data_IF_698337935069
#
_entry.id   IF_698337935069
#
_cell.length_a   1.000
_cell.length_b   1.000
_cell.length_c   1.000
_cell.angle_alpha   90.00
_cell.angle_beta   90.00
_cell.angle_gamma   90.00
#
_symmetry.space_group_name_H-M   'P 1'
#
loop_
_entity.id
_entity.type
_entity.pdbx_description
1 polymer ?
#
# COMPACT_ATOMS: atom_id res chain seq x y z
N UNK A 1 -18.37 40.43 -18.37
CA UNK A 1 -17.32 39.07 -18.82
C UNK A 1 -16.63 38.84 -17.86
N UNK A 2 -15.75 40.10 -17.03
CA UNK A 2 -14.23 39.34 -16.65
C UNK A 2 -15.03 39.22 -14.50
N UNK A 3 -15.92 39.10 -14.50
CA UNK A 3 -16.83 39.15 -13.06
C UNK A 3 -17.13 37.42 -12.82
N UNK A 4 -17.64 37.22 -13.98
CA UNK A 4 -18.14 35.58 -14.27
C UNK A 4 -16.92 34.56 -14.55
N UNK A 5 -15.85 35.04 -14.99
CA UNK A 5 -14.60 34.23 -15.39
C UNK A 5 -13.99 33.92 -13.60
N UNK A 6 -14.04 35.08 -13.07
CA UNK A 6 -13.44 35.47 -11.75
C UNK A 6 -13.93 34.06 -10.54
N UNK A 7 -15.30 34.48 -10.56
CA UNK A 7 -16.05 33.19 -10.01
C UNK A 7 -16.19 32.08 -10.30
N UNK A 8 -15.78 31.81 -11.12
CA UNK A 8 -15.48 30.39 -12.05
C UNK A 8 -14.48 29.72 -11.49
N UNK A 9 -12.98 30.58 -11.35
CA UNK A 9 -11.98 30.19 -11.02
C UNK A 9 -12.04 29.83 -9.50
N UNK A 10 -12.28 30.79 -8.53
CA UNK A 10 -12.57 30.67 -7.36
C UNK A 10 -13.51 29.21 -6.79
N UNK A 11 -14.52 28.96 -7.80
CA UNK A 11 -15.25 27.72 -7.50
C UNK A 11 -14.53 26.31 -7.55
N UNK A 12 -13.35 26.53 -8.57
CA UNK A 12 -13.11 25.29 -8.90
C UNK A 12 -11.62 25.00 -7.92
N UNK A 13 -10.76 26.32 -7.66
CA UNK A 13 -10.20 26.08 -6.38
C UNK A 13 -10.28 25.59 -5.33
N UNK A 14 -11.63 25.31 -4.79
CA UNK A 14 -12.48 25.01 -3.76
C UNK A 14 -12.55 23.32 -3.12
N UNK A 15 -12.06 22.85 -4.51
CA UNK A 15 -12.54 21.07 -4.62
C UNK A 15 -10.86 20.36 -4.47
N UNK A 16 -10.26 20.89 -3.33
CA UNK A 16 -8.97 20.40 -3.16
C UNK A 16 -9.75 19.17 -2.79
N UNK A 17 -9.13 17.92 -2.85
CA UNK A 17 -9.92 16.59 -2.20
C UNK A 17 -8.54 16.41 -1.52
N UNK A 18 -8.61 16.31 -0.12
CA UNK A 18 -7.63 16.28 0.71
C UNK A 18 -7.06 14.33 0.42
N UNK A 19 -5.69 14.26 -0.06
CA UNK A 19 -5.73 13.17 -0.94
C UNK A 19 -4.97 13.03 0.62
N UNK A 20 -5.29 12.33 1.06
CA UNK A 20 -4.60 11.44 2.16
C UNK A 20 -4.16 10.24 1.76
N UNK A 21 -2.59 10.32 1.39
CA UNK A 21 -1.81 8.83 1.25
C UNK A 21 -1.73 8.00 2.78
N UNK A 22 -1.67 7.32 1.66
CA UNK A 22 -1.42 6.22 3.18
C UNK A 22 -0.18 6.11 3.76
N UNK A 23 0.40 6.80 4.88
CA UNK A 23 1.55 6.03 5.32
C UNK A 23 1.28 5.24 6.66
N UNK A 24 1.98 5.28 7.46
CA UNK A 24 1.72 4.28 8.90
C UNK A 24 0.40 4.40 9.64
N UNK A 25 -0.42 5.48 9.35
CA UNK A 25 -2.07 4.86 9.90
C UNK A 25 -3.06 4.87 8.81
N UNK A 26 -2.70 4.96 7.61
CA UNK A 26 -3.45 4.84 6.62
C UNK A 26 -3.62 2.63 6.54
N UNK A 27 -2.33 2.21 6.26
CA UNK A 27 -2.10 0.69 6.64
C UNK A 27 -2.76 0.13 7.65
N UNK A 28 -2.55 1.02 9.28
CA UNK A 28 -3.55 0.22 10.15
C UNK A 28 -4.88 0.54 10.46
N UNK A 29 -5.49 1.54 9.54
CA UNK A 29 -6.74 1.67 9.55
C UNK A 29 -7.97 0.52 8.87
N UNK A 30 -7.03 0.41 7.22
CA UNK A 30 -7.12 -0.35 6.48
C UNK A 30 -7.22 -2.15 7.11
N UNK A 31 -6.19 -2.05 7.66
CA UNK A 31 -5.94 -3.62 8.48
C UNK A 31 -7.09 -3.93 9.49
N UNK A 32 -7.44 -2.63 10.31
CA UNK A 32 -7.98 -2.54 11.47
C UNK A 32 -9.14 -2.79 10.89
N UNK A 33 -9.70 -2.25 9.80
CA UNK A 33 -11.32 -2.59 9.23
C UNK A 33 -11.56 -3.84 8.12
N UNK A 34 -10.66 -4.32 7.55
CA UNK A 34 -10.04 -5.60 7.45
C UNK A 34 -10.56 -6.73 8.46
N UNK A 35 -9.59 -6.78 9.51
CA UNK A 35 -9.97 -7.50 10.77
C UNK A 35 -10.98 -7.67 11.66
N UNK A 36 -12.02 -6.57 11.36
CA UNK A 36 -13.75 -6.29 11.66
C UNK A 36 -14.32 -6.77 11.01
N UNK A 37 -14.02 -7.35 9.78
CA UNK A 37 -15.16 -8.39 8.72
C UNK A 37 -14.84 -9.66 8.60
N UNK A 38 -13.17 -9.83 9.09
CA UNK A 38 -13.28 -11.33 9.30
C UNK A 38 -14.71 -12.15 10.29
N UNK A 39 -14.69 -13.59 9.51
CA UNK A 39 -15.60 -14.59 10.22
C UNK A 39 -14.44 -15.23 11.54
N UNK A 40 -15.01 -15.93 12.63
CA UNK A 40 -14.13 -16.76 13.30
C UNK A 40 -13.30 -18.41 12.27
N UNK A 41 -13.82 -18.15 11.50
CA UNK A 41 -12.78 -19.48 10.84
C UNK A 41 -11.38 -18.47 9.93
N UNK A 42 -11.46 -17.51 9.04
CA UNK A 42 -10.91 -16.89 9.29
C UNK A 42 -9.82 -15.77 9.97
N UNK A 43 -10.45 -15.39 10.73
CA UNK A 43 -9.39 -15.16 12.08
C UNK A 43 -8.80 -15.77 12.51
N UNK A 44 -9.13 -16.99 12.90
CA UNK A 44 -7.94 -18.29 13.62
C UNK A 44 -7.09 -18.41 12.57
N UNK A 45 -7.63 -18.57 11.25
CA UNK A 45 -6.51 -19.06 10.41
C UNK A 45 -5.80 -18.08 9.94
N UNK A 46 -5.73 -16.31 9.93
CA UNK A 46 -5.17 -15.18 10.06
C UNK A 46 -4.29 -15.39 11.02
N UNK A 47 -4.89 -15.91 12.42
CA UNK A 47 -3.97 -15.74 13.77
C UNK A 47 -3.20 -16.72 13.75
N UNK A 48 -3.78 -17.59 13.07
CA UNK A 48 -1.91 -18.76 13.26
C UNK A 48 -1.13 -18.58 12.50
N UNK A 49 -1.23 -18.02 11.68
CA UNK A 49 -0.23 -17.76 10.03
C UNK A 49 0.92 -16.24 10.97
N UNK A 50 0.38 -15.53 11.76
CA UNK A 50 0.52 -13.85 12.11
C UNK A 50 1.80 -14.51 13.93
N UNK A 51 2.98 -13.93 13.58
CA UNK A 51 3.67 -13.86 14.84
C UNK A 51 2.74 -14.06 15.79
N UNK A 52 3.56 -14.84 16.76
CA UNK A 52 2.50 -15.38 18.05
C UNK A 52 2.43 -13.87 19.00
N UNK A 53 3.15 -13.55 19.16
CA UNK A 53 3.29 -12.24 19.91
C UNK A 53 2.65 -11.21 19.64
N UNK A 54 2.00 -11.24 18.39
CA UNK A 54 1.27 -10.18 17.81
C UNK A 54 -0.38 -10.65 18.37
N UNK A 55 -0.85 -11.45 18.77
CA UNK A 55 -2.13 -12.18 19.11
C UNK A 55 -3.15 -12.35 17.90
N UNK A 56 -3.06 -12.47 16.45
CA UNK A 56 -3.44 -11.77 15.34
C UNK A 56 -3.79 -10.50 15.14
N UNK A 57 -3.20 -9.63 15.71
CA UNK A 57 -3.55 -8.41 15.26
C UNK A 57 -3.09 -7.99 13.73
N UNK A 58 -4.04 -8.11 12.92
CA UNK A 58 -3.84 -6.94 11.56
C UNK A 58 -2.50 -6.08 11.80
N UNK A 59 -3.22 -4.84 12.46
CA UNK A 59 -2.74 -3.33 12.61
C UNK A 59 -0.99 -3.88 13.21
N UNK A 60 -0.64 -4.50 13.35
CA UNK A 60 0.64 -4.93 13.97
C UNK A 60 1.58 -5.45 12.92
N UNK A 61 0.87 -5.56 12.05
CA UNK A 61 1.74 -6.24 10.62
C UNK A 61 1.70 -5.59 9.66
N UNK A 62 0.87 -4.46 9.55
CA UNK A 62 0.17 -3.38 8.57
C UNK A 62 1.61 -2.72 7.66
N UNK A 63 2.57 -2.23 8.43
CA UNK A 63 3.65 -1.52 7.61
C UNK A 63 5.18 -2.58 7.60
N UNK A 64 4.57 -3.60 7.80
CA UNK A 64 5.63 -4.34 7.93
C UNK A 64 6.73 -4.66 6.73
N UNK A 65 5.99 -4.22 5.34
CA UNK A 65 6.33 -4.41 4.10
C UNK A 65 7.39 -2.99 3.58
N UNK A 66 6.88 -1.81 4.28
CA UNK A 66 7.47 -1.02 4.43
C UNK A 66 9.02 -0.75 4.87
N UNK A 67 8.97 -1.46 6.53
CA UNK A 67 9.75 -0.99 7.24
C UNK A 67 10.90 -2.32 6.52
N UNK A 68 10.46 -2.90 6.06
CA UNK A 68 11.80 -3.88 5.77
C UNK A 68 12.50 -3.52 4.36
N UNK A 69 11.99 -2.33 4.11
CA UNK A 69 12.55 -1.07 2.96
C UNK A 69 13.93 -1.18 3.16
N UNK A 70 14.16 -0.94 4.37
CA UNK A 70 15.56 -0.53 4.86
C UNK A 70 16.64 -1.09 5.22
N UNK A 71 17.90 -0.94 4.99
CA UNK A 71 18.61 -2.15 6.10
C UNK A 71 18.82 -2.56 7.03
N UNK A 72 18.37 -1.32 8.26
CA UNK A 72 18.61 -1.20 9.66
C UNK A 72 17.14 -2.24 9.89
N UNK A 73 16.16 -2.01 9.01
CA UNK A 73 15.23 -2.70 10.09
C UNK A 73 14.53 -3.93 9.74
N UNK A 74 15.53 -4.62 8.21
CA UNK A 74 15.31 -5.87 7.64
C UNK A 74 15.12 -7.19 9.14
N UNK A 75 14.83 -7.77 9.09
CA UNK A 75 14.85 -9.22 10.15
C UNK A 75 16.10 -9.74 9.80
N UNK A 76 16.57 -10.59 11.29
CA UNK A 76 17.97 -10.87 11.08
C UNK A 76 18.22 -12.14 10.68
N UNK A 77 18.87 -12.02 9.69
CA UNK A 77 19.51 -13.38 8.75
C UNK A 77 18.89 -12.98 7.40
N UNK A 78 18.32 -12.26 6.92
CA UNK A 78 17.68 -11.62 5.46
C UNK A 78 17.89 -10.36 5.18
N UNK A 79 19.52 -10.35 4.87
CA UNK A 79 20.02 -8.89 4.40
C UNK A 79 19.42 -7.90 3.46
N UNK A 80 18.22 -8.34 2.92
CA UNK A 80 18.09 -7.31 1.82
C UNK A 80 16.67 -7.82 1.36
N UNK A 81 15.53 -7.49 1.61
CA UNK A 81 14.18 -7.10 1.26
C UNK A 81 14.07 -6.17 -0.05
N UNK A 82 15.14 -5.07 -0.27
CA UNK A 82 15.02 -3.71 -1.38
C UNK A 82 14.61 -3.91 -2.52
N UNK A 83 14.63 -5.68 -2.98
CA UNK A 83 14.00 -5.91 -4.00
C UNK A 83 12.40 -5.96 -4.20
N UNK A 84 12.00 -5.78 -2.79
CA UNK A 84 10.32 -5.89 -2.92
C UNK A 84 10.02 -4.21 -3.16
N UNK A 85 10.21 -3.47 -3.32
CA UNK A 85 10.20 -1.75 -3.46
C UNK A 85 9.49 -1.73 -4.71
N UNK A 86 9.47 -1.95 -6.13
CA UNK A 86 8.63 -2.20 -7.07
C UNK A 86 7.39 -2.80 -6.83
N UNK A 87 7.19 -3.67 -6.03
CA UNK A 87 5.93 -4.61 -5.68
C UNK A 87 5.02 -3.80 -4.80
N UNK A 88 5.20 -2.30 -4.26
CA UNK A 88 4.24 -1.23 -3.63
C UNK A 88 3.50 -0.90 -4.17
N UNK A 89 3.79 -0.45 -5.89
CA UNK A 89 3.18 0.33 -6.46
C UNK A 89 2.56 -0.63 -7.98
N UNK A 90 2.32 0.33 -9.00
CA UNK A 90 1.98 0.60 -10.49
C UNK A 90 2.27 2.00 -11.51
N UNK A 91 3.37 1.89 -12.05
CA UNK A 91 3.84 3.25 -12.53
C UNK A 91 2.86 3.15 -14.12
N UNK A 92 1.89 3.46 -14.27
CA UNK A 92 1.10 3.97 -15.71
C UNK A 92 1.76 5.22 -16.50
N UNK A 93 1.09 5.16 -17.88
CA UNK A 93 1.68 6.18 -18.86
C UNK A 93 0.74 7.62 -18.19
N UNK A 94 1.65 8.47 -18.30
CA UNK A 94 1.57 9.77 -18.03
C UNK A 94 -0.01 10.30 -18.97
N UNK A 95 -0.94 11.09 -18.49
CA UNK A 95 -1.91 11.65 -18.42
C UNK A 95 -2.91 10.34 -19.15
N UNK A 96 -2.64 9.17 -18.84
CA UNK A 96 -3.89 8.17 -19.26
C UNK A 96 -3.90 7.46 -18.08
N UNK A 97 -5.48 7.75 -17.48
CA UNK A 97 -5.92 7.15 -16.25
C UNK A 97 -6.38 5.90 -16.71
N UNK A 98 -5.75 4.58 -16.82
CA UNK A 98 -5.87 3.17 -17.70
C UNK A 98 -4.91 2.58 -16.98
N UNK A 99 -4.87 1.32 -16.63
CA UNK A 99 -4.35 -0.23 -16.35
C UNK A 99 -4.43 -0.84 -17.14
N UNK A 100 -3.01 -1.50 -17.82
CA UNK A 100 -2.92 -2.54 -18.34
C UNK A 100 -2.05 -3.09 -18.36
N UNK A 101 -2.34 -4.55 -17.74
CA UNK A 101 -1.51 -5.36 -17.14
C UNK A 101 0.16 -5.83 -17.84
N UNK A 102 -0.46 -5.77 -18.99
CA UNK A 102 1.17 -6.09 -19.91
C UNK A 102 1.86 -5.20 -20.28
N UNK A 103 1.55 -3.96 -19.98
CA UNK A 103 2.22 -2.79 -20.54
C UNK A 103 2.69 -2.70 -18.73
N UNK A 104 2.30 -2.42 -18.07
CA UNK A 104 2.21 -2.13 -16.82
C UNK A 104 2.59 -2.32 -15.32
N UNK A 105 2.57 -3.79 -15.92
CA UNK A 105 3.04 -4.96 -14.60
C UNK A 105 3.93 -5.47 -14.88
N UNK A 106 5.18 -5.65 -15.59
CA UNK A 106 5.78 -6.38 -16.27
C UNK A 106 6.59 -7.51 -15.70
N UNK A 107 6.63 -8.44 -15.94
CA UNK A 107 6.86 -9.79 -15.09
C UNK A 107 6.15 -9.80 -13.61
N UNK A 108 5.05 -9.33 -13.84
CA UNK A 108 4.32 -9.47 -12.33
C UNK A 108 5.10 -8.62 -11.06
N UNK A 109 5.90 -8.14 -11.38
CA UNK A 109 6.61 -6.98 -10.94
C UNK A 109 6.32 -5.42 -10.14
N UNK A 110 5.15 -5.43 -9.76
CA UNK A 110 4.17 -4.81 -9.19
C UNK A 110 3.09 -5.17 -8.37
N UNK A 111 2.32 -4.17 -7.55
CA UNK A 111 1.42 -4.67 -6.49
C UNK A 111 0.19 -5.54 -7.23
N UNK A 112 -0.38 -5.26 -8.28
CA UNK A 112 -1.19 -6.40 -8.56
C UNK A 112 -0.50 -7.83 -8.94
N UNK A 113 0.66 -7.33 -9.04
CA UNK A 113 1.46 -9.42 -9.73
C UNK A 113 1.60 -9.33 -8.33
N UNK A 114 2.16 -9.15 -6.84
CA UNK A 114 2.58 -9.10 -5.71
C UNK A 114 1.29 -9.37 -4.92
N UNK A 115 0.19 -8.98 -5.13
CA UNK A 115 -1.21 -9.58 -4.58
C UNK A 115 -1.85 -11.23 -5.03
N UNK A 116 -1.24 -10.89 -6.25
CA UNK A 116 -1.61 -12.49 -7.06
C UNK A 116 -0.59 -13.36 -6.30
N UNK A 117 0.80 -13.11 -6.42
CA UNK A 117 1.86 -14.14 -5.71
C UNK A 117 1.70 -14.12 -4.44
N UNK A 118 1.29 -13.37 -3.68
CA UNK A 118 0.83 -13.93 -1.99
C UNK A 118 -0.44 -14.36 -1.80
N UNK A 119 -1.33 -14.12 -2.61
CA UNK A 119 -2.40 -14.86 -2.31
C UNK A 119 -2.35 -16.07 -2.61
N UNK A 120 -1.43 -16.46 -3.66
CA UNK A 120 -1.38 -18.15 -4.02
C UNK A 120 -0.39 -18.79 -2.94
N UNK A 121 0.67 -17.81 -2.46
CA UNK A 121 1.32 -18.35 -1.54
C UNK A 121 0.69 -18.61 -0.12
N UNK A 122 0.17 -17.92 -0.15
CA UNK A 122 -0.58 -18.04 1.68
C UNK A 122 -1.33 -19.44 1.57
N UNK A 123 -1.61 -19.81 0.60
CA UNK A 123 -2.32 -21.06 0.51
C UNK A 123 -1.78 -21.92 0.03
N UNK A 124 -0.45 -22.16 -0.23
CA UNK A 124 0.36 -23.09 -0.95
C UNK A 124 0.45 -24.45 -0.05
N UNK A 125 0.53 -25.47 -0.93
CA UNK A 125 0.68 -26.22 0.63
C UNK A 125 2.06 -26.85 0.21
N UNK A 126 3.36 -26.31 -0.54
CA UNK A 126 4.67 -26.91 -0.95
C UNK A 126 5.72 -25.19 -0.14
N UNK A 127 5.29 -24.77 0.52
CA UNK A 127 5.55 -23.44 1.22
C UNK A 127 5.66 -23.90 2.86
N UNK A 128 6.72 -23.05 3.63
CA UNK A 128 7.28 -23.48 4.96
C UNK A 128 6.00 -22.29 5.51
N UNK A 129 6.16 -22.51 7.25
CA UNK A 129 5.44 -21.59 8.43
C UNK A 129 5.67 -19.81 8.12
N UNK A 130 7.10 -19.67 7.61
CA UNK A 130 7.73 -18.57 7.38
C UNK A 130 6.91 -18.40 6.02
N UNK A 131 7.00 -18.75 5.22
CA UNK A 131 6.77 -18.26 3.90
C UNK A 131 5.38 -18.45 3.75
N UNK A 132 4.45 -18.51 4.36
CA UNK A 132 2.87 -18.54 4.44
C UNK A 132 2.82 -16.74 5.80
N UNK A 133 3.91 -16.98 6.61
CA UNK A 133 3.47 -16.03 7.51
C UNK A 133 3.84 -14.20 6.82
N UNK A 134 5.05 -14.44 5.70
CA UNK A 134 5.48 -13.55 4.87
C UNK A 134 4.21 -12.90 3.78
N UNK A 135 4.01 -14.09 3.32
CA UNK A 135 2.38 -14.07 2.84
C UNK A 135 1.43 -13.43 3.06
N UNK A 136 0.71 -13.39 3.95
CA UNK A 136 -0.19 -13.12 4.94
C UNK A 136 0.27 -11.13 5.11
N UNK A 137 1.33 -11.16 5.69
CA UNK A 137 2.19 -9.94 6.04
C UNK A 137 2.30 -9.10 5.26
N UNK A 138 2.76 -9.35 3.44
CA UNK A 138 2.64 -8.85 2.31
C UNK A 138 1.29 -8.37 1.77
N UNK A 139 -0.04 -9.27 1.73
CA UNK A 139 -0.62 -9.26 1.81
C UNK A 139 -1.83 -7.81 2.35
N UNK A 140 -1.74 -7.74 3.55
CA UNK A 140 -2.47 -7.37 4.66
C UNK A 140 -1.51 -5.94 4.05
N UNK A 141 -0.79 -5.47 3.68
CA UNK A 141 0.02 -4.37 3.31
C UNK A 141 -0.44 -3.82 1.64
N UNK A 142 -0.02 -4.95 0.58
CA UNK A 142 -0.28 -4.63 -0.64
C UNK A 142 -2.08 -4.56 -1.05
N UNK A 143 -2.85 -4.76 -0.04
CA UNK A 143 -4.15 -4.79 -0.47
C UNK A 143 -4.24 -3.30 -0.10
N UNK A 144 -3.77 -2.30 0.87
CA UNK A 144 -3.93 -1.15 1.54
C UNK A 144 -3.06 -0.41 0.21
N UNK A 145 -1.98 -0.74 -0.15
CA UNK A 145 -0.94 0.07 -1.77
C UNK A 145 -2.36 0.59 -2.99
N UNK A 146 -2.55 -1.08 -3.29
CA UNK A 146 -3.14 -1.08 -4.64
C UNK A 146 -4.32 -0.28 -4.69
N UNK A 147 -5.47 0.24 -3.46
CA UNK A 147 -6.28 1.04 -3.07
C UNK A 147 -5.70 2.40 -3.05
N UNK A 148 -4.25 3.24 -2.84
CA UNK A 148 -4.13 4.45 -3.27
C UNK A 148 -3.63 4.99 -4.34
N UNK A 149 -4.90 5.84 -4.56
CA UNK A 149 -4.51 6.41 -5.52
C UNK A 149 -3.39 6.85 -6.74
N UNK A 150 -2.33 7.35 -5.60
CA UNK A 150 -1.13 7.35 -6.24
C UNK A 150 0.55 6.53 -6.47
N UNK A 151 -0.29 5.22 -5.57
CA UNK A 151 0.53 4.04 -5.86
C UNK A 151 0.30 3.37 -7.09
N UNK A 152 -0.73 4.09 -7.80
CA UNK A 152 -1.05 3.33 -9.15
C UNK A 152 -1.35 4.92 -10.12
N UNK A 153 -0.30 5.45 -10.06
CA UNK A 153 -0.08 6.89 -11.09
C UNK A 153 0.77 6.88 -11.85
N UNK A 154 1.38 7.94 -12.25
CA UNK A 154 1.96 8.45 -13.73
C UNK A 154 3.41 7.91 -13.63
N UNK A 155 4.27 7.24 -14.38
CA UNK A 155 5.36 7.13 -13.77
C UNK A 155 6.32 8.43 -14.18
N UNK A 156 6.19 9.38 -14.53
CA UNK A 156 7.10 10.56 -14.78
C UNK A 156 6.94 11.19 -13.31
N UNK A 157 6.01 11.14 -12.52
CA UNK A 157 6.04 11.79 -11.35
C UNK A 157 6.23 11.01 -10.11
N UNK A 158 6.50 9.56 -10.55
CA UNK A 158 6.53 8.41 -9.64
C UNK A 158 5.28 8.50 -8.60
N UNK A 159 3.90 8.68 -9.69
CA UNK A 159 2.79 8.80 -8.38
C UNK A 159 2.76 9.85 -7.43
N UNK A 160 3.42 11.41 -8.16
CA UNK A 160 3.04 12.05 -7.82
C UNK A 160 4.30 12.62 -6.56
N UNK A 161 5.13 12.11 -6.21
CA UNK A 161 6.04 12.57 -5.80
C UNK A 161 7.20 13.41 -5.86
N UNK A 162 6.99 13.59 -7.01
CA UNK A 162 7.91 14.50 -7.75
C UNK A 162 7.21 16.23 -7.62
N UNK A 163 5.75 16.08 -7.54
CA UNK A 163 4.90 17.32 -7.40
C UNK A 163 5.39 17.63 -6.09
N UNK A 164 5.90 19.08 -6.19
CA UNK A 164 5.88 19.78 -5.06
C UNK A 164 4.88 20.75 -4.36
N UNK A 165 3.89 20.08 -3.16
CA UNK A 165 2.80 21.03 -2.99
C UNK A 165 2.76 21.44 -1.40
N UNK A 166 2.21 22.02 -0.51
CA UNK A 166 2.09 22.69 0.76
C UNK A 166 1.10 21.78 1.18
N UNK A 167 0.91 20.54 2.01
CA UNK A 167 0.64 19.74 3.08
C UNK A 167 -0.56 21.13 4.48
N UNK A 168 -1.82 20.68 4.14
CA UNK A 168 -2.38 21.68 4.59
C UNK A 168 -2.56 20.98 6.17
N UNK A 169 -2.34 19.73 6.25
CA UNK A 169 -1.70 18.59 7.18
C UNK A 169 -0.80 18.33 8.05
N UNK A 170 0.41 18.71 7.09
CA UNK A 170 1.33 18.23 7.76
C UNK A 170 2.00 19.17 9.07
N UNK A 171 1.41 20.77 9.18
CA UNK A 171 1.80 21.31 10.33
C UNK A 171 1.35 21.28 11.69
N UNK A 172 1.02 20.19 11.79
CA UNK A 172 0.61 18.98 13.44
C UNK A 172 1.90 18.99 13.71
N UNK A 173 2.85 19.62 14.10
CA UNK A 173 4.01 18.66 15.03
C UNK A 173 3.65 17.66 15.70
N UNK A 174 3.81 16.31 15.06
CA UNK A 174 4.15 15.01 16.67
C UNK A 174 5.40 15.59 17.19
N UNK A 175 4.85 16.31 18.39
CA UNK A 175 5.45 16.66 19.83
C UNK A 175 4.52 15.52 20.30
#
# INVERSE_FOLDING_TARGET
MYSSLLVIIILCGSIVQDVNSWGIVGHRLVSRLAQSQLNDEAFQWVKSLLPWYFFGNLTSVAVWADDILYPNTNPYGYPNWQWSRPLHYINTPSWNCNYDRLRDCVNDVCVAGALNNYSKRAIAADFDDIQHQEAIMFLVHYVGDVHQPLHVGFQEDRGGNSVRGKSLFLNSKQE
#
